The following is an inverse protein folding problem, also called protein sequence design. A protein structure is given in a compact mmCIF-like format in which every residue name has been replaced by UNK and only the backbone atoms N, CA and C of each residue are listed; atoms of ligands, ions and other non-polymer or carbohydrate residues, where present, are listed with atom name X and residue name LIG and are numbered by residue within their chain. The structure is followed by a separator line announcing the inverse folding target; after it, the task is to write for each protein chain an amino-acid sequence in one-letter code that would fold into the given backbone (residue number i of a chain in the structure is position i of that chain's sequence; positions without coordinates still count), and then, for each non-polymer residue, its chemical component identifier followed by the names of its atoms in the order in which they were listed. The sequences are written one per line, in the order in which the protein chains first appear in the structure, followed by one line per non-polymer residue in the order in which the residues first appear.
data_IF_902165571600
#
_entry.id   IF_902165571600
#
_cell.length_a   1.000
_cell.length_b   1.000
_cell.length_c   1.000
_cell.angle_alpha   90.00
_cell.angle_beta   90.00
_cell.angle_gamma   90.00
#
_symmetry.space_group_name_H-M   'P 1'
#
loop_
_entity.id
_entity.type
_entity.pdbx_description
1 polymer ?
#
# COMPACT_ATOMS: atom_id res chain seq x y z
N UNK A 1 2.69 40.06 -85.53
CA UNK A 1 1.82 39.89 -84.50
C UNK A 1 2.02 38.77 -83.59
N UNK A 2 2.66 38.90 -82.53
CA UNK A 2 3.08 38.89 -81.59
C UNK A 2 2.98 38.69 -80.49
N UNK A 3 2.24 37.85 -79.80
CA UNK A 3 1.51 37.64 -78.72
C UNK A 3 2.41 37.35 -77.48
N UNK A 4 3.12 38.24 -76.49
CA UNK A 4 3.43 37.43 -75.40
C UNK A 4 2.73 37.49 -74.05
N UNK A 5 2.38 36.37 -73.70
CA UNK A 5 2.13 35.83 -72.80
C UNK A 5 2.71 36.20 -71.35
N UNK A 6 2.65 37.09 -70.97
CA UNK A 6 3.50 37.22 -69.17
C UNK A 6 3.07 36.03 -68.49
N UNK A 7 3.79 35.29 -67.95
CA UNK A 7 3.89 34.03 -66.59
C UNK A 7 3.84 34.96 -65.12
N UNK A 8 3.00 35.09 -65.03
CA UNK A 8 2.34 35.74 -63.35
C UNK A 8 2.95 34.33 -62.62
N UNK A 9 3.93 34.21 -61.52
CA UNK A 9 4.33 33.57 -60.71
C UNK A 9 3.61 33.68 -59.76
N UNK A 10 2.53 32.75 -59.35
CA UNK A 10 1.83 32.69 -58.37
C UNK A 10 2.43 31.68 -57.08
N UNK A 11 3.43 32.80 -55.45
CA UNK A 11 3.85 31.89 -54.90
C UNK A 11 2.79 32.10 -54.03
N UNK A 12 2.38 30.58 -53.87
CA UNK A 12 2.15 29.90 -52.63
C UNK A 12 2.46 30.10 -51.26
N UNK A 13 2.51 30.85 -50.46
CA UNK A 13 3.17 31.07 -49.26
C UNK A 13 2.24 29.59 -48.12
N UNK A 14 2.50 28.63 -48.12
CA UNK A 14 2.37 27.34 -47.54
C UNK A 14 2.65 27.67 -45.50
N UNK A 15 1.50 28.48 -45.00
CA UNK A 15 2.07 28.56 -43.26
C UNK A 15 1.81 27.04 -42.69
N UNK A 16 2.81 26.59 -42.45
CA UNK A 16 2.80 25.27 -42.11
C UNK A 16 2.87 26.03 -39.93
N UNK A 17 1.33 26.29 -40.24
CA UNK A 17 1.40 26.24 -38.31
C UNK A 17 1.63 24.58 -37.98
N UNK A 18 2.93 24.66 -37.73
CA UNK A 18 2.95 23.70 -36.78
C UNK A 18 2.56 23.97 -34.77
N UNK A 19 1.01 23.37 -34.95
CA UNK A 19 0.50 23.15 -33.47
C UNK A 19 1.42 22.71 -32.99
N UNK A 20 1.98 23.17 -32.07
CA UNK A 20 3.26 22.26 -31.02
C UNK A 20 1.69 21.88 -29.95
N UNK A 21 1.58 20.80 -29.74
CA UNK A 21 0.47 20.29 -28.83
C UNK A 21 1.48 19.44 -27.91
N UNK A 22 1.76 20.83 -26.89
CA UNK A 22 2.17 20.62 -25.17
C UNK A 22 1.23 19.45 -24.56
N UNK A 23 1.52 18.67 -25.18
CA UNK A 23 0.96 17.18 -23.84
C UNK A 23 1.16 18.05 -22.39
N UNK A 24 0.97 18.71 -21.92
CA UNK A 24 0.84 19.13 -20.57
C UNK A 24 0.92 17.86 -19.88
N UNK A 25 1.99 16.99 -19.22
CA UNK A 25 2.02 16.23 -18.70
C UNK A 25 1.33 16.31 -17.60
N UNK A 26 0.46 16.84 -18.06
CA UNK A 26 -0.59 16.37 -16.46
C UNK A 26 -0.02 15.67 -15.35
N UNK A 27 0.86 16.00 -14.47
CA UNK A 27 1.78 15.54 -13.18
C UNK A 27 0.29 15.03 -12.43
N UNK A 28 -0.29 13.90 -12.78
CA UNK A 28 -1.59 13.33 -11.93
C UNK A 28 -0.65 13.32 -10.56
N UNK A 29 -1.33 14.50 -9.52
CA UNK A 29 -0.56 14.94 -8.38
C UNK A 29 -2.35 15.16 -7.58
N UNK A 30 -2.24 14.33 -6.81
CA UNK A 30 -3.20 14.40 -5.40
C UNK A 30 -3.00 15.69 -4.66
N UNK A 31 -3.29 16.82 -4.84
CA UNK A 31 -3.02 17.78 -3.79
C UNK A 31 -3.79 18.13 -2.33
N UNK A 32 -2.73 16.84 -1.70
CA UNK A 32 -3.67 17.18 -0.22
C UNK A 32 -3.00 18.12 0.48
N UNK A 33 -4.21 18.93 1.70
CA UNK A 33 -3.99 20.05 2.20
C UNK A 33 -3.40 18.78 3.63
N UNK A 34 -2.08 18.82 3.44
CA UNK A 34 -1.58 18.23 4.86
C UNK A 34 -1.54 19.65 6.02
N UNK A 35 -1.98 19.14 7.35
CA UNK A 35 -1.61 19.76 8.24
C UNK A 35 -1.11 19.22 9.54
N UNK A 36 0.34 19.54 10.00
CA UNK A 36 0.48 18.35 11.38
C UNK A 36 -0.74 18.81 12.26
N UNK A 37 -0.66 17.64 13.49
CA UNK A 37 -1.55 17.77 13.99
C UNK A 37 -0.87 18.15 15.40
N UNK A 38 -1.80 18.80 16.38
CA UNK A 38 -1.11 19.61 17.60
C UNK A 38 -1.03 18.80 18.62
N UNK A 39 -1.73 17.30 18.66
CA UNK A 39 -1.80 16.46 19.41
C UNK A 39 -0.54 15.84 19.72
N UNK A 40 -0.12 15.98 21.07
CA UNK A 40 1.30 15.58 21.43
C UNK A 40 1.29 13.95 21.79
N UNK A 41 2.22 13.52 20.48
CA UNK A 41 2.78 12.10 20.80
C UNK A 41 4.14 11.73 21.28
N UNK A 42 4.06 10.81 21.95
CA UNK A 42 5.39 10.16 22.54
C UNK A 42 6.58 9.71 21.22
N UNK A 43 7.97 9.96 21.74
CA UNK A 43 8.91 9.71 20.91
C UNK A 43 8.83 10.19 19.28
N UNK A 44 8.43 11.38 19.02
CA UNK A 44 8.94 12.47 18.21
C UNK A 44 8.12 11.31 16.84
N UNK A 45 6.39 10.97 17.73
CA UNK A 45 5.88 10.61 16.70
C UNK A 45 4.86 11.82 16.03
N UNK A 46 4.56 12.06 14.88
CA UNK A 46 4.11 13.05 14.15
C UNK A 46 2.91 12.24 13.32
N UNK A 47 1.86 12.96 13.81
CA UNK A 47 0.83 12.75 13.08
C UNK A 47 0.44 13.73 11.84
N UNK A 48 0.17 13.38 10.39
CA UNK A 48 -0.20 14.67 9.76
C UNK A 48 -2.68 14.42 9.27
N UNK A 49 -2.73 14.93 9.31
CA UNK A 49 -4.27 15.33 8.77
C UNK A 49 -4.30 16.02 7.13
N UNK A 50 -5.06 14.59 6.35
CA UNK A 50 -5.10 15.65 5.16
C UNK A 50 -6.28 15.53 4.52
N UNK A 51 -6.68 16.77 3.98
CA UNK A 51 -8.41 16.66 3.16
C UNK A 51 -7.59 17.36 1.50
N UNK A 52 -8.71 16.72 1.03
CA UNK A 52 -8.49 17.09 -0.49
C UNK A 52 -10.46 17.48 -0.85
N UNK A 53 -10.30 18.65 -0.96
CA UNK A 53 -11.69 19.06 -1.37
C UNK A 53 -12.21 18.72 -2.63
N UNK A 54 -11.47 18.64 -4.10
CA UNK A 54 -11.73 18.84 -5.19
C UNK A 54 -12.16 17.05 -5.47
N UNK A 55 -10.65 16.07 -4.92
CA UNK A 55 -11.67 14.78 -4.97
C UNK A 55 -11.87 14.48 -3.10
N UNK A 56 -13.19 14.24 -3.09
CA UNK A 56 -13.15 13.98 -1.18
C UNK A 56 -12.22 13.63 -1.12
N UNK A 57 -11.37 13.39 0.00
CA UNK A 57 -10.65 12.66 0.77
C UNK A 57 -9.97 13.11 1.80
N UNK A 58 -10.00 11.68 2.35
CA UNK A 58 -10.00 12.35 4.24
C UNK A 58 -8.55 11.52 4.37
N UNK A 59 -7.00 11.89 4.78
CA UNK A 59 -6.70 10.71 5.58
C UNK A 59 -5.38 11.22 6.56
N UNK A 60 -5.03 10.42 6.79
CA UNK A 60 -4.13 10.12 7.79
C UNK A 60 -2.66 9.93 7.92
N UNK A 61 -1.72 10.48 8.38
CA UNK A 61 -0.65 9.98 7.92
C UNK A 61 0.28 9.87 9.50
N UNK A 62 1.02 9.00 9.82
CA UNK A 62 2.23 8.90 10.92
C UNK A 62 3.41 8.67 10.80
N UNK A 63 3.90 9.66 10.58
CA UNK A 63 5.61 9.43 10.71
C UNK A 63 6.14 9.04 11.82
N UNK A 64 6.96 8.04 11.99
CA UNK A 64 7.49 7.13 12.62
C UNK A 64 9.08 7.34 13.37
N UNK A 65 9.83 8.29 13.40
CA UNK A 65 11.03 7.96 13.43
C UNK A 65 11.84 6.02 14.32
N UNK A 66 12.44 5.82 13.55
CA UNK A 66 12.95 4.38 13.57
C UNK A 66 13.77 4.43 14.59
N UNK A 67 14.64 5.70 14.66
CA UNK A 67 15.83 5.57 16.36
C UNK A 67 14.75 5.33 17.19
N UNK A 68 13.68 5.95 17.86
CA UNK A 68 12.90 6.29 19.13
C UNK A 68 11.88 4.82 18.90
N UNK A 69 12.08 4.41 17.86
CA UNK A 69 10.86 3.48 17.94
C UNK A 69 10.92 2.12 17.48
N UNK A 70 10.92 0.79 17.77
CA UNK A 70 10.64 -0.37 17.35
C UNK A 70 9.61 -0.38 16.39
N UNK A 71 9.60 -1.44 15.04
CA UNK A 71 8.19 -1.93 15.07
C UNK A 71 7.77 -3.65 15.18
N UNK A 72 6.69 -3.98 15.53
CA UNK A 72 6.26 -4.85 15.49
C UNK A 72 4.78 -5.79 14.72
N UNK A 73 5.01 -6.82 13.90
CA UNK A 73 3.86 -7.38 13.84
C UNK A 73 2.96 -8.43 14.58
N UNK A 74 1.85 -7.39 15.11
CA UNK A 74 1.17 -8.43 16.32
C UNK A 74 -0.07 -9.54 15.48
N UNK A 75 -0.36 -10.47 16.10
CA UNK A 75 -1.21 -11.05 15.77
C UNK A 75 -2.60 -11.48 16.80
N UNK A 76 -4.17 -11.31 16.47
CA UNK A 76 -4.76 -11.55 17.34
C UNK A 76 -5.29 -12.50 18.35
N UNK A 77 -4.93 -12.73 19.19
CA UNK A 77 -4.56 -13.86 20.65
C UNK A 77 -6.07 -14.23 21.35
N UNK A 78 -7.21 -13.67 20.78
CA UNK A 78 -8.84 -14.03 20.95
C UNK A 78 -9.11 -15.24 20.17
N UNK A 79 -10.18 -16.26 21.05
CA UNK A 79 -10.22 -17.91 20.20
C UNK A 79 -10.49 -17.76 19.21
N UNK A 80 -11.52 -16.94 18.60
CA UNK A 80 -11.43 -16.37 17.48
C UNK A 80 -11.18 -16.12 16.04
N UNK A 81 -9.90 -15.96 16.47
CA UNK A 81 -8.81 -15.22 15.66
C UNK A 81 -8.64 -13.57 15.16
N UNK A 82 -9.49 -13.10 16.14
CA UNK A 82 -9.59 -11.56 15.96
C UNK A 82 -9.57 -10.73 16.60
N UNK A 83 -9.53 -9.39 16.59
CA UNK A 83 -9.25 -8.72 17.76
C UNK A 83 -9.70 -6.86 16.61
N UNK A 84 -10.28 -6.14 17.48
CA UNK A 84 -10.00 -5.09 17.71
C UNK A 84 -8.49 -4.19 17.36
N UNK A 85 -8.26 -2.90 16.38
CA UNK A 85 -7.21 -2.71 16.67
C UNK A 85 -6.97 -1.85 18.06
N UNK A 86 -7.87 -1.08 18.50
CA UNK A 86 -7.99 -0.47 19.50
C UNK A 86 -7.56 -1.53 21.28
N UNK A 87 -8.54 -2.84 21.57
CA UNK A 87 -7.89 -3.67 21.94
C UNK A 87 -6.65 -4.69 21.81
N UNK A 88 -6.01 -4.48 21.42
CA UNK A 88 -4.60 -4.33 20.97
C UNK A 88 -3.28 -3.32 21.61
N UNK A 89 -4.21 -2.15 20.91
CA UNK A 89 -3.54 -0.90 21.66
C UNK A 89 -3.45 -0.54 23.02
N UNK A 90 -4.57 -1.25 23.59
CA UNK A 90 -4.30 -0.87 25.38
C UNK A 90 -3.59 -2.18 25.67
N UNK A 91 -3.71 -3.36 25.37
CA UNK A 91 -2.77 -5.12 25.31
C UNK A 91 -1.56 -4.64 25.24
N UNK A 92 -0.76 -4.25 24.51
CA UNK A 92 0.71 -3.53 23.81
C UNK A 92 0.97 -2.85 24.02
N UNK A 93 2.30 -2.50 24.71
CA UNK A 93 2.96 -0.89 24.78
C UNK A 93 3.05 -0.20 23.53
N UNK A 94 1.91 -0.54 22.38
CA UNK A 94 2.19 0.36 21.14
C UNK A 94 1.61 1.57 21.25
N UNK A 95 2.45 2.53 20.84
CA UNK A 95 1.41 4.12 20.53
C UNK A 95 0.91 4.17 19.27
N UNK A 96 1.07 3.55 18.11
CA UNK A 96 0.73 3.37 16.95
C UNK A 96 -0.04 2.14 16.60
N UNK A 97 -0.82 1.77 16.03
CA UNK A 97 -1.47 0.76 15.58
C UNK A 97 -2.20 0.98 14.00
N UNK A 98 -1.71 0.36 13.20
CA UNK A 98 -2.52 0.14 11.89
C UNK A 98 -3.03 -1.08 11.71
N UNK A 99 -4.31 -1.67 11.16
CA UNK A 99 -4.54 -2.98 10.44
C UNK A 99 -3.61 -3.32 9.82
N UNK A 100 -3.35 -4.94 9.50
CA UNK A 100 -2.39 -5.29 8.45
C UNK A 100 -2.85 -6.13 7.38
N UNK A 101 -2.48 -6.71 7.16
CA UNK A 101 -2.93 -8.01 6.03
C UNK A 101 -4.32 -8.42 5.93
N UNK A 102 -4.54 -8.78 4.78
CA UNK A 102 -5.87 -9.72 4.42
C UNK A 102 -6.71 -11.06 5.26
N UNK A 103 -7.52 -11.39 5.60
CA UNK A 103 -7.86 -12.20 6.34
C UNK A 103 -9.06 -12.70 5.62
N UNK A 104 -9.38 -14.49 6.02
CA UNK A 104 -10.34 -15.06 5.44
C UNK A 104 -11.58 -14.73 6.07
N UNK A 105 -12.90 -13.73 6.00
CA UNK A 105 -14.12 -13.72 6.52
C UNK A 105 -14.80 -15.34 5.81
N UNK A 106 -15.94 -16.01 6.87
CA UNK A 106 -16.75 -16.88 6.47
C UNK A 106 -15.95 -18.28 6.34
N UNK A 107 -15.07 -18.38 7.19
CA UNK A 107 -14.40 -19.91 6.90
C UNK A 107 -13.85 -19.87 8.51
N UNK A 108 -13.59 -21.11 8.74
CA UNK A 108 -13.25 -21.30 10.04
C UNK A 108 -12.33 -22.20 10.07
N UNK A 109 -11.26 -22.92 11.05
CA UNK A 109 -10.83 -21.24 11.05
C UNK A 109 -10.21 -20.19 10.82
N UNK A 110 -10.50 -19.04 11.01
CA UNK A 110 -9.74 -17.20 10.24
C UNK A 110 -8.83 -17.83 10.28
N UNK A 111 -8.47 -17.14 8.84
CA UNK A 111 -6.63 -17.85 8.76
C UNK A 111 -6.25 -16.11 7.77
N UNK A 112 -5.02 -15.48 7.99
CA UNK A 112 -4.10 -14.77 7.23
C UNK A 112 -4.58 -15.32 5.90
N UNK A 113 -4.54 -14.43 4.94
CA UNK A 113 -4.53 -14.85 3.41
C UNK A 113 -2.90 -14.28 2.88
N UNK A 114 -1.87 -15.05 3.02
CA UNK A 114 -0.46 -15.12 2.82
C UNK A 114 0.29 -14.86 3.95
N UNK A 115 1.59 -15.18 3.78
CA UNK A 115 2.88 -14.91 5.01
C UNK A 115 2.23 -13.95 5.97
N UNK A 116 2.24 -14.90 7.39
CA UNK A 116 2.44 -14.28 8.25
C UNK A 116 3.49 -15.08 9.63
N UNK A 117 4.34 -14.08 9.80
CA UNK A 117 5.29 -14.36 10.65
C UNK A 117 5.43 -13.42 11.72
N UNK A 118 5.76 -13.47 12.78
CA UNK A 118 5.75 -12.77 13.90
C UNK A 118 6.33 -13.29 15.19
N UNK A 119 7.23 -12.21 15.71
CA UNK A 119 8.10 -13.43 16.61
C UNK A 119 8.64 -14.16 16.33
N UNK A 120 9.43 -14.51 15.80
CA UNK A 120 10.08 -15.42 14.75
C UNK A 120 9.22 -16.54 14.48
N UNK A 121 7.77 -16.73 14.99
CA UNK A 121 7.03 -17.64 14.03
C UNK A 121 6.15 -17.75 13.30
N UNK A 122 6.33 -18.84 12.10
CA UNK A 122 5.28 -18.51 10.95
C UNK A 122 3.87 -19.06 11.31
N UNK A 123 2.71 -18.16 11.55
CA UNK A 123 2.07 -18.19 11.60
C UNK A 123 0.98 -18.84 10.67
N UNK A 124 1.31 -18.33 9.32
CA UNK A 124 0.43 -18.47 8.09
C UNK A 124 1.78 -18.47 6.97
N UNK A 125 1.67 -19.70 5.90
CA UNK A 125 3.31 -19.50 4.64
C UNK A 125 2.05 -18.43 3.63
N UNK A 126 3.09 -18.51 2.93
CA UNK A 126 2.66 -17.55 1.77
C UNK A 126 1.74 -18.42 0.70
N UNK A 127 0.33 -17.44 0.32
CA UNK A 127 -0.45 -17.62 -0.80
C UNK A 127 0.00 -17.85 -1.92
N UNK A 128 0.92 -19.27 -2.24
CA UNK A 128 2.05 -18.96 -3.89
C UNK A 128 1.25 -19.33 -4.65
N UNK A 129 -0.16 -19.43 -4.92
CA UNK A 129 -1.16 -19.37 -6.03
C UNK A 129 -2.80 -18.28 -5.66
N UNK A 130 -3.32 -18.31 -6.66
CA UNK A 130 -4.91 -18.19 -6.44
C UNK A 130 -5.49 -18.25 -7.39
N UNK A 131 -6.90 -18.75 -6.99
CA UNK A 131 -7.85 -19.11 -8.58
C UNK A 131 -8.45 -17.44 -9.04
N UNK A 132 -8.29 -16.91 -10.19
CA UNK A 132 -8.97 -15.89 -10.83
C UNK A 132 -9.47 -16.31 -12.06
N UNK A 133 -10.77 -15.86 -12.26
CA UNK A 133 -11.30 -16.34 -13.73
C UNK A 133 -11.09 -17.57 -14.48
N UNK A 134 -11.22 -18.51 -13.40
CA UNK A 134 -10.65 -20.03 -13.26
C UNK A 134 -9.63 -20.40 -13.72
N UNK A 135 -8.54 -19.55 -14.06
CA UNK A 135 -7.29 -19.73 -14.30
C UNK A 135 -6.28 -20.12 -13.37
N UNK A 136 -5.58 -20.47 -13.26
CA UNK A 136 -4.46 -20.68 -11.75
C UNK A 136 -3.27 -19.69 -11.98
N UNK A 137 -3.18 -18.39 -10.98
CA UNK A 137 -2.29 -17.71 -11.19
C UNK A 137 -0.95 -18.03 -9.97
N UNK A 138 0.37 -18.46 -10.11
CA UNK A 138 1.00 -18.26 -9.49
C UNK A 138 1.48 -16.60 -9.03
N UNK A 139 1.94 -16.78 -7.56
CA UNK A 139 1.91 -15.25 -6.75
C UNK A 139 3.03 -15.43 -6.30
N UNK A 140 3.68 -14.20 -5.92
CA UNK A 140 4.80 -13.38 -5.16
C UNK A 140 4.07 -12.40 -4.55
N UNK A 141 2.83 -12.26 -3.74
CA UNK A 141 2.41 -10.75 -2.93
C UNK A 141 3.46 -9.96 -2.92
N UNK A 142 3.19 -9.35 -2.57
CA UNK A 142 3.76 -7.66 -1.63
C UNK A 142 3.69 -7.86 -0.05
N UNK A 143 4.81 -7.70 0.64
CA UNK A 143 5.06 -8.43 2.04
C UNK A 143 5.98 -7.20 2.85
N UNK A 144 5.42 -6.82 3.75
CA UNK A 144 6.44 -5.87 4.75
C UNK A 144 7.36 -6.43 5.61
N UNK A 145 8.10 -6.37 6.10
CA UNK A 145 8.97 -7.48 6.82
C UNK A 145 9.92 -6.56 7.93
N UNK A 146 10.19 -7.26 9.07
CA UNK A 146 11.15 -5.88 9.73
C UNK A 146 12.60 -7.33 10.21
N UNK A 147 13.70 -7.03 10.05
CA UNK A 147 14.87 -7.56 10.11
C UNK A 147 15.45 -8.06 11.43
N UNK A 148 16.09 -8.53 11.81
CA UNK A 148 17.09 -8.74 12.92
C UNK A 148 17.68 -7.71 13.57
N UNK A 149 18.43 -6.64 12.70
CA UNK A 149 18.60 -5.60 13.31
C UNK A 149 17.06 -3.76 13.04
N UNK A 150 15.92 -4.62 13.46
CA UNK A 150 15.07 -3.95 13.28
C UNK A 150 14.97 -2.58 11.76
N UNK A 151 15.35 -2.95 10.73
CA UNK A 151 15.68 -2.41 9.36
C UNK A 151 13.86 -2.62 8.77
N UNK A 152 13.51 -1.80 8.07
CA UNK A 152 12.29 -2.40 7.50
C UNK A 152 12.76 -2.80 5.83
N UNK A 153 11.88 -3.51 5.35
CA UNK A 153 11.92 -4.11 4.14
C UNK A 153 11.06 -4.47 3.68
N UNK A 154 10.24 -3.87 2.28
CA UNK A 154 9.86 -4.38 1.75
C UNK A 154 9.85 -4.89 0.16
N UNK A 155 9.29 -6.29 -0.27
CA UNK A 155 9.95 -7.09 -1.04
C UNK A 155 8.40 -7.83 -1.57
N UNK A 156 8.37 -8.84 -3.01
CA UNK A 156 7.69 -9.10 -3.20
C UNK A 156 7.90 -10.84 -2.63
N UNK A 157 7.70 -11.97 -1.81
CA UNK A 157 7.53 -13.11 -1.03
C UNK A 157 6.90 -14.36 -2.06
N UNK A 158 7.14 -15.54 -1.54
CA UNK A 158 7.05 -16.68 -1.12
C UNK A 158 7.54 -18.07 -0.06
N UNK A 159 6.64 -18.56 -0.18
CA UNK A 159 7.50 -19.75 0.81
C UNK A 159 7.24 -21.18 0.22
N UNK A 160 8.50 -21.77 0.69
CA UNK A 160 9.00 -23.08 -0.03
C UNK A 160 9.21 -23.79 1.23
N UNK A 161 8.65 -25.05 1.93
CA UNK A 161 8.88 -25.93 3.07
C UNK A 161 9.11 -25.16 4.14
N UNK A 162 8.74 -23.85 4.83
CA UNK A 162 8.76 -23.34 5.63
C UNK A 162 9.72 -22.08 6.09
N UNK A 163 10.51 -22.10 4.40
CA UNK A 163 11.41 -21.04 4.31
C UNK A 163 10.65 -19.77 3.33
N UNK A 164 11.55 -18.71 3.95
CA UNK A 164 10.37 -17.51 3.24
C UNK A 164 11.43 -17.24 2.09
N UNK A 165 11.40 -16.60 1.04
CA UNK A 165 12.03 -16.27 -0.33
C UNK A 165 11.85 -15.11 -0.62
N UNK A 166 12.66 -13.76 -1.04
CA UNK A 166 12.14 -12.98 -1.69
C UNK A 166 12.49 -12.59 -2.83
N UNK A 167 11.91 -11.68 -3.76
CA UNK A 167 11.56 -12.08 -5.08
C UNK A 167 12.16 -9.99 -5.16
N UNK A 168 13.12 -9.41 -6.25
CA UNK A 168 13.25 -8.40 -6.70
C UNK A 168 12.28 -7.85 -7.59
N UNK A 169 11.27 -8.79 -7.99
CA UNK A 169 10.14 -8.06 -9.29
C UNK A 169 8.91 -9.35 -8.81
N UNK A 170 7.86 -8.43 -9.16
CA UNK A 170 6.37 -9.59 -9.20
C UNK A 170 6.25 -10.59 -10.40
N UNK A 171 5.53 -11.47 -10.24
CA UNK A 171 5.23 -12.80 -11.41
C UNK A 171 4.87 -11.78 -12.82
N UNK A 172 5.00 -12.29 -13.91
CA UNK A 172 4.70 -11.39 -14.87
C UNK A 172 3.19 -11.98 -15.31
N UNK A 173 2.17 -12.06 -14.48
CA UNK A 173 0.70 -12.19 -14.21
C UNK A 173 0.28 -10.94 -14.86
N UNK A 174 -0.73 -11.41 -15.90
CA UNK A 174 -1.84 -10.44 -16.85
C UNK A 174 -2.98 -11.10 -16.84
N UNK A 175 -4.34 -10.37 -17.25
CA UNK A 175 -5.62 -11.33 -16.83
C UNK A 175 -4.99 -12.08 -18.67
N UNK A 176 -5.82 -13.86 -18.06
CA UNK A 176 -6.02 -14.39 -18.81
C UNK A 176 -4.67 -15.54 -19.31
N UNK A 177 -3.25 -14.57 -18.62
CA UNK A 177 -2.06 -15.17 -18.91
C UNK A 177 -0.85 -15.65 -17.22
N UNK A 178 -1.22 -16.63 -17.08
CA UNK A 178 -0.61 -16.94 -15.50
C UNK A 178 0.94 -17.03 -16.22
N UNK A 179 1.64 -16.60 -14.80
CA UNK A 179 3.59 -16.64 -14.92
C UNK A 179 3.79 -18.07 -14.17
N UNK A 180 4.89 -18.71 -14.68
CA UNK A 180 5.73 -19.79 -14.54
C UNK A 180 6.75 -19.18 -13.23
N UNK A 181 6.85 -20.21 -11.94
CA UNK A 181 7.38 -20.10 -11.09
C UNK A 181 9.03 -20.25 -11.48
N UNK A 182 9.76 -19.41 -11.14
CA UNK A 182 11.29 -19.57 -11.49
C UNK A 182 12.44 -19.27 -9.94
N UNK A 183 12.48 -20.14 -8.84
CA UNK A 183 13.23 -19.93 -7.83
C UNK A 183 14.54 -19.18 -8.19
N UNK A 184 15.17 -20.03 -9.23
CA UNK A 184 16.72 -19.23 -9.46
C UNK A 184 16.81 -17.41 -9.46
N UNK A 185 15.35 -17.14 -9.47
CA UNK A 185 15.71 -15.50 -9.05
C UNK A 185 15.05 -14.90 -7.60
N UNK A 186 14.79 -15.86 -6.69
CA UNK A 186 14.36 -15.58 -5.53
C UNK A 186 15.80 -15.47 -4.61
N UNK A 187 15.92 -15.39 -3.79
CA UNK A 187 16.84 -15.32 -2.22
C UNK A 187 16.17 -15.40 -0.84
N UNK A 188 16.81 -16.59 -0.34
CA UNK A 188 16.36 -17.01 0.96
C UNK A 188 16.41 -15.67 1.87
N UNK A 189 14.69 -15.24 2.13
CA UNK A 189 14.79 -14.02 3.55
C UNK A 189 14.37 -14.07 4.55
N UNK A 190 15.75 -13.93 5.44
CA UNK A 190 15.94 -14.42 6.64
C UNK A 190 15.24 -13.05 7.50
N UNK A 191 13.97 -12.82 7.95
CA UNK A 191 13.25 -12.04 8.45
C UNK A 191 13.26 -12.47 9.71
N UNK A 192 13.35 -11.26 10.72
CA UNK A 192 12.75 -11.58 12.42
C UNK A 192 10.88 -11.42 11.81
N UNK A 193 10.14 -10.64 10.93
CA UNK A 193 9.10 -10.78 11.52
C UNK A 193 8.77 -10.43 9.71
N UNK A 194 7.27 -10.98 9.01
CA UNK A 194 6.53 -10.31 7.84
C UNK A 194 5.22 -10.56 7.36
N UNK A 195 4.92 -9.54 6.65
CA UNK A 195 3.49 -9.80 6.45
C UNK A 195 2.91 -9.69 5.52
N UNK A 196 2.03 -10.74 4.42
CA UNK A 196 1.65 -10.58 3.18
C UNK A 196 0.50 -9.63 2.83
N UNK A 197 0.64 -8.50 2.53
CA UNK A 197 -0.59 -7.82 1.81
C UNK A 197 -0.87 -7.39 0.39
N UNK A 198 -0.13 -6.35 0.24
CA UNK A 198 -0.46 -5.93 -1.68
C UNK A 198 -1.69 -5.24 -2.12
N UNK A 199 -1.53 -4.56 -3.09
CA UNK A 199 -0.11 -4.43 -3.71
C UNK A 199 0.65 -3.75 -3.10
N UNK A 200 2.03 -3.77 -3.62
CA UNK A 200 3.27 -2.69 -3.90
C UNK A 200 2.94 -1.64 -4.81
N UNK A 201 3.03 -0.45 -3.62
CA UNK A 201 2.24 1.07 -4.61
C UNK A 201 3.74 1.45 -5.07
N UNK A 202 4.81 1.38 -3.98
CA UNK A 202 6.23 2.51 -4.68
C UNK A 202 7.46 1.18 -4.50
N UNK A 203 8.46 1.36 -5.08
CA UNK A 203 9.82 1.29 -5.05
C UNK A 203 10.92 1.68 -5.71
N UNK A 204 11.77 1.89 -4.90
CA UNK A 204 13.41 2.64 -5.17
C UNK A 204 12.31 4.31 -5.34
N UNK A 205 11.40 5.12 -4.63
CA UNK A 205 10.82 6.40 -4.34
C UNK A 205 10.02 6.69 -5.64
N UNK A 206 9.63 5.75 -6.85
CA UNK A 206 8.83 5.44 -7.97
C UNK A 206 7.77 4.91 -7.52
N UNK A 207 6.46 5.40 -8.06
CA UNK A 207 5.19 4.72 -8.30
C UNK A 207 5.23 3.67 -9.31
N UNK A 208 5.25 2.33 -8.59
CA UNK A 208 4.91 1.38 -9.03
C UNK A 208 4.15 0.24 -8.54
N UNK A 209 2.23 0.43 -8.99
CA UNK A 209 1.90 -0.40 -8.58
C UNK A 209 1.25 -1.49 -8.97
N UNK A 210 1.61 -2.86 -8.32
CA UNK A 210 1.63 -4.08 -8.80
C UNK A 210 0.44 -4.95 -8.80
N UNK A 211 -0.78 -4.00 -8.70
CA UNK A 211 -1.68 -4.87 -9.05
C UNK A 211 -2.11 -5.76 -10.00
N UNK A 212 -2.02 -5.78 -11.31
CA UNK A 212 -2.01 -7.14 -12.21
C UNK A 212 -0.98 -7.34 -11.58
N UNK A 213 0.15 -8.02 -11.79
CA UNK A 213 1.00 -8.62 -11.13
C UNK A 213 1.05 -9.36 -10.66
N UNK A 214 0.49 -8.92 -9.28
CA UNK A 214 0.27 -9.36 -7.85
C UNK A 214 -1.41 -10.16 -7.63
N UNK A 215 -1.87 -10.31 -8.98
CA UNK A 215 -3.38 -10.74 -9.56
C UNK A 215 -4.44 -10.49 -8.39
N UNK A 216 -4.64 -8.84 -8.11
CA UNK A 216 -5.19 -8.34 -7.87
C UNK A 216 -6.55 -7.81 -8.28
N UNK A 217 -6.37 -7.81 -9.89
CA UNK A 217 -7.24 -7.46 -10.94
C UNK A 217 -8.79 -8.19 -10.54
N UNK A 218 -9.82 -7.39 -11.31
CA UNK A 218 -11.15 -8.18 -11.32
C UNK A 218 -11.30 -8.36 -9.80
N UNK A 219 -11.22 -7.68 -8.34
CA UNK A 219 -11.41 -7.43 -7.16
C UNK A 219 -11.48 -6.25 -7.10
N UNK A 220 -12.09 -6.05 -5.67
CA UNK A 220 -12.52 -4.38 -5.09
C UNK A 220 -11.58 -4.02 -4.54
N UNK A 221 -10.32 -4.82 -4.59
CA UNK A 221 -8.66 -4.22 -4.31
C UNK A 221 -8.05 -3.07 -5.05
N UNK A 222 -8.49 -3.14 -6.53
CA UNK A 222 -8.29 -2.39 -7.89
C UNK A 222 -9.37 -1.19 -7.60
N UNK A 223 -10.17 -1.20 -6.79
CA UNK A 223 -11.07 0.02 -6.74
C UNK A 223 -10.88 1.00 -6.01
N UNK A 224 -11.99 2.24 -5.90
CA UNK A 224 -12.05 2.79 -5.04
C UNK A 224 -12.24 2.50 -3.25
N UNK A 225 -11.53 2.29 -2.66
CA UNK A 225 -11.91 2.02 -1.29
C UNK A 225 -10.83 3.15 -0.27
N UNK A 226 -11.78 2.71 0.77
CA UNK A 226 -11.05 3.32 2.00
C UNK A 226 -9.22 2.14 2.09
N UNK A 227 -8.48 2.78 2.49
CA UNK A 227 -7.23 1.96 2.47
C UNK A 227 -6.22 2.39 3.62
N UNK A 228 -5.17 1.43 3.72
CA UNK A 228 -4.37 1.46 4.77
C UNK A 228 -2.78 1.08 3.59
N UNK A 229 -1.76 1.88 4.11
CA UNK A 229 -0.81 1.45 3.63
C UNK A 229 0.55 1.80 4.49
N UNK A 230 1.88 1.05 4.51
CA UNK A 230 2.40 1.11 5.43
C UNK A 230 3.93 1.36 4.11
N UNK A 231 4.68 2.32 4.95
CA UNK A 231 5.99 2.69 3.82
C UNK A 231 7.35 2.52 4.67
N UNK A 232 8.33 3.12 4.81
CA UNK A 232 9.61 3.87 5.05
C UNK A 232 10.23 4.14 4.10
N UNK A 233 10.93 4.98 4.61
CA UNK A 233 12.29 6.37 4.10
C UNK A 233 13.48 5.77 4.14
N UNK A 234 14.18 6.52 3.40
CA UNK A 234 15.54 5.80 3.00
C UNK A 234 16.39 6.01 4.16
N UNK A 235 16.07 6.58 5.35
CA UNK A 235 16.58 6.50 7.14
C UNK A 235 16.07 5.38 7.55
N UNK A 236 14.93 4.61 7.34
CA UNK A 236 14.26 3.32 7.74
C UNK A 236 13.20 4.59 8.71
N UNK A 237 12.85 5.55 8.74
CA UNK A 237 11.46 5.69 9.39
C UNK A 237 10.34 5.40 8.89
N UNK A 238 9.20 4.75 9.53
CA UNK A 238 8.04 4.43 8.96
C UNK A 238 7.23 5.49 8.84
N UNK A 239 5.87 5.22 7.79
CA UNK A 239 5.57 6.10 7.34
C UNK A 239 4.01 5.08 7.32
N UNK A 240 3.13 5.16 8.25
CA UNK A 240 1.72 4.04 8.60
C UNK A 240 0.44 5.72 7.69
N UNK A 241 -0.42 4.96 6.75
CA UNK A 241 -1.16 5.99 6.45
C UNK A 241 -2.71 5.43 6.43
N UNK A 242 -3.54 5.97 6.53
CA UNK A 242 -4.86 5.32 6.64
C UNK A 242 -5.82 6.76 5.46
N UNK A 243 -6.82 6.21 4.50
CA UNK A 243 -7.48 6.86 3.90
C UNK A 243 -9.26 6.43 4.05
N UNK A 244 -9.86 7.22 4.55
CA UNK A 244 -11.25 7.00 4.71
C UNK A 244 -11.99 6.83 3.61
N UNK A 245 -12.86 5.91 3.46
CA UNK A 245 -13.90 6.43 1.87
C UNK A 245 -15.21 5.52 2.19
N UNK A 246 -16.10 5.75 1.39
CA UNK A 246 -17.32 5.44 1.28
C UNK A 246 -18.00 6.67 2.07
N UNK A 247 -17.89 7.74 2.23
CA UNK A 247 -18.28 8.82 3.06
C UNK A 247 -18.68 9.96 1.60
N UNK A 248 -19.44 11.27 2.09
CA UNK A 248 -19.36 11.98 1.25
C UNK A 248 -18.25 12.81 1.20
N UNK A 249 -17.60 12.82 2.57
CA UNK A 249 -16.43 13.72 2.48
C UNK A 249 -14.88 13.01 2.09
N UNK A 250 -15.11 11.82 1.85
CA UNK A 250 -14.07 11.19 1.66
C UNK A 250 -14.68 9.60 0.67
N UNK A 251 -14.39 10.01 -0.76
CA UNK A 251 -14.77 8.34 -1.20
C UNK A 251 -13.53 7.43 -1.08
N UNK A 252 -12.13 7.60 -0.66
CA UNK A 252 -11.58 6.33 -0.96
C UNK A 252 -10.22 7.00 -1.99
N UNK A 253 -9.62 5.84 -2.21
CA UNK A 253 -8.57 6.01 -2.41
C UNK A 253 -8.97 5.10 -4.00
N UNK A 254 -7.94 5.16 -5.11
CA UNK A 254 -7.32 4.14 -5.68
C UNK A 254 -5.91 3.55 -5.35
N UNK A 255 -5.17 2.74 -5.70
CA UNK A 255 -4.15 2.53 -5.49
C UNK A 255 -3.15 3.05 -5.66
N UNK A 256 -3.33 3.97 -7.27
CA UNK A 256 -2.26 4.82 -7.56
C UNK A 256 -2.20 5.92 -6.61
N UNK A 257 -3.59 6.75 -6.46
CA UNK A 257 -3.77 7.70 -5.56
C UNK A 257 -2.66 7.25 -4.45
N UNK A 258 -2.98 6.21 -3.52
CA UNK A 258 -2.34 6.23 -2.35
C UNK A 258 -0.90 5.80 -2.75
N UNK A 259 -0.49 5.58 -3.81
CA UNK A 259 1.23 5.63 -3.76
C UNK A 259 1.39 6.52 -3.98
N UNK A 260 1.14 8.05 -4.61
CA UNK A 260 1.08 9.33 -4.67
C UNK A 260 1.41 10.07 -3.28
N UNK A 261 0.36 9.70 -2.38
CA UNK A 261 0.19 9.81 -1.34
C UNK A 261 1.57 9.71 -0.56
N UNK A 262 1.67 8.20 -0.54
CA UNK A 262 2.89 7.80 0.20
C UNK A 262 4.54 8.31 -0.16
N UNK A 263 4.03 9.02 -1.71
CA UNK A 263 5.76 9.57 -1.98
C UNK A 263 5.26 10.77 -1.54
N UNK A 264 4.56 11.75 -1.05
CA UNK A 264 4.51 12.93 -0.41
C UNK A 264 5.25 13.08 0.83
N UNK A 265 5.50 11.47 1.32
CA UNK A 265 5.96 11.41 2.90
C UNK A 265 7.34 10.41 2.69
N UNK A 266 8.24 10.78 0.91
CA UNK A 266 9.54 10.48 0.77
C UNK A 266 9.72 9.24 1.01
N UNK A 267 8.56 7.87 1.07
CA UNK A 267 8.98 6.73 0.92
C UNK A 267 9.37 5.91 -0.05
N UNK A 268 11.05 5.22 0.11
CA UNK A 268 11.39 4.67 -0.49
C UNK A 268 10.68 3.57 -0.83
N UNK A 269 9.94 2.70 0.15
CA UNK A 269 8.84 1.61 -0.58
C UNK A 269 7.93 1.82 0.35
N UNK A 270 6.59 1.36 -0.32
CA UNK A 270 5.53 1.30 0.48
C UNK A 270 4.38 0.25 -0.11
N UNK A 271 3.62 -0.16 0.36
CA UNK A 271 2.75 -1.66 0.44
C UNK A 271 1.76 -1.16 0.76
N UNK A 272 0.55 -1.36 -0.01
CA UNK A 272 -1.09 -1.27 0.45
C UNK A 272 -1.54 -2.69 1.45
N UNK A 273 -2.03 -2.18 2.45
CA UNK A 273 -2.49 -3.56 3.40
C UNK A 273 -4.29 -3.65 3.19
N UNK A 274 -5.01 -4.32 4.04
CA UNK A 274 -6.02 -4.58 3.91
C UNK A 274 -6.84 -3.38 4.37
N UNK A 275 -7.64 -3.30 3.74
CA UNK A 275 -8.83 -1.91 2.87
C UNK A 275 -10.03 -2.15 3.85
N UNK A 276 -11.06 -1.59 2.88
CA UNK A 276 -12.61 -0.94 3.15
C UNK A 276 -12.68 -0.81 4.80
N UNK A 277 -13.37 -1.35 5.42
CA UNK A 277 -13.86 -1.36 6.78
C UNK A 277 -12.88 -1.68 7.80
N UNK A 278 -11.66 -2.68 7.27
CA UNK A 278 -10.90 -2.50 8.09
C UNK A 278 -9.24 -1.40 8.72
N UNK A 279 -9.45 -0.62 7.32
CA UNK A 279 -8.47 0.92 7.56
C UNK A 279 -8.73 1.42 8.74
N UNK A 280 -7.85 0.79 9.93
CA UNK A 280 -8.18 1.63 11.09
C UNK A 280 -6.60 2.28 11.64
N UNK A 281 -6.60 3.39 12.08
CA UNK A 281 -5.59 3.79 12.65
C UNK A 281 -5.36 4.39 14.28
N UNK A 282 -4.57 3.85 14.84
CA UNK A 282 -4.53 3.46 16.77
C UNK A 282 -3.89 4.57 17.07
N UNK A 283 -4.02 5.54 17.65
CA UNK A 283 -2.84 6.34 18.52
C UNK A 283 -3.22 6.78 20.14
N UNK A 284 -2.45 5.69 20.94
CA UNK A 284 -2.56 5.79 22.61
C UNK A 284 -4.36 5.15 22.40
N UNK A 285 -4.33 4.11 22.02
CA UNK A 285 -5.37 3.36 22.04
C UNK A 285 -7.00 3.93 21.74
N UNK A 286 -6.49 5.30 21.17
CA UNK A 286 -7.65 5.36 20.10
C UNK A 286 -7.89 5.93 18.88
N UNK A 287 -8.90 5.46 18.06
CA UNK A 287 -9.38 5.24 17.20
C UNK A 287 -9.62 7.35 16.52
N UNK A 288 -8.17 6.66 15.12
CA UNK A 288 -8.10 8.70 14.70
C UNK A 288 -8.95 8.64 13.71
N UNK A 289 -9.30 7.95 12.69
CA UNK A 289 -9.86 7.86 11.90
C UNK A 289 -11.18 7.10 11.78
N UNK A 290 -11.87 7.44 10.36
CA UNK A 290 -13.73 6.97 10.26
C UNK A 290 -13.49 6.09 9.24
N UNK A 291 -13.27 4.78 9.35
CA UNK A 291 -12.89 4.53 7.58
C UNK A 291 -14.10 4.31 6.70
N UNK A 292 -15.78 3.85 7.45
CA UNK A 292 -16.67 4.20 6.59
C UNK A 292 -17.75 4.83 6.88
N UNK A 293 -17.65 5.90 7.68
CA UNK A 293 -18.40 6.56 8.56
C UNK A 293 -19.44 6.08 9.81
N UNK A 294 -18.50 5.19 9.79
CA UNK A 294 -19.17 4.79 11.35
C UNK A 294 -18.04 4.78 12.24
N UNK A 295 -18.34 5.31 13.65
CA UNK A 295 -16.83 5.66 14.08
C UNK A 295 -16.81 4.07 14.82
N UNK A 296 -16.86 3.11 14.74
CA UNK A 296 -16.10 1.76 15.13
C UNK A 296 -15.42 1.07 14.04
N UNK A 297 -14.64 0.03 14.99
CA UNK A 297 -13.82 -0.43 14.59
C UNK A 297 -14.13 -1.81 13.82
N UNK A 298 -13.61 -2.25 13.17
CA UNK A 298 -13.63 -3.87 12.57
C UNK A 298 -12.39 -4.63 13.09
N UNK A 299 -13.16 -5.88 13.97
CA UNK A 299 -11.97 -6.98 14.30
C UNK A 299 -11.42 -7.09 12.92
N UNK A 300 -9.85 -7.83 12.99
CA UNK A 300 -8.78 -7.78 11.83
C UNK A 300 -8.29 -8.94 12.35
N UNK A 301 -7.29 -9.82 11.96
CA UNK A 301 -6.45 -11.04 12.42
C UNK A 301 -4.61 -10.62 12.97
N UNK A 302 -4.49 -9.37 12.20
CA UNK A 302 -2.91 -8.93 12.13
C UNK A 302 -3.20 -7.26 12.20
N UNK A 303 -1.96 -6.83 13.02
CA UNK A 303 -1.59 -5.17 13.12
C UNK A 303 -0.25 -5.39 12.93
N UNK A 304 0.02 -4.16 12.16
CA UNK A 304 1.50 -3.38 12.33
C UNK A 304 1.56 -2.23 13.57
N UNK A 305 2.61 -2.32 14.64
CA UNK A 305 2.44 -1.24 15.79
C UNK A 305 3.85 -0.84 15.50
N UNK A 306 3.69 -0.11 16.52
CA UNK A 306 4.61 0.92 16.93
C UNK A 306 5.40 0.97 18.22
N UNK A 307 6.32 0.70 18.85
CA UNK A 307 6.48 0.53 19.99
C UNK A 307 7.36 1.17 20.83
N UNK A 308 7.58 2.28 21.57
CA UNK A 308 9.04 3.18 21.96
C UNK A 308 10.05 2.24 22.31
N UNK A 309 11.06 2.55 22.17
CA UNK A 309 12.41 1.80 22.48
C UNK A 309 12.85 1.67 23.96
#
# INVERSE_FOLDING_TARGET
MHFSLSLKSIILYIFFVFFSCSRSIMRDSIDMNWKLSNSVINNNILLYEGYNPKVPMRAWAVHIPAKDNSISILVSEDNDGLNTPSEIGLKSSATVIINGGYFSRGQKPIRHIGLLKSQDSLYEPASNSVLRENLRYNTNRGAFAINYDNSPEISWATTKNDSIFSWNFPFKNRPGKPASINYSFSKFWNVKEAIHAGPILVKNNTINVTSEQEVFFNTPVDGVQPRSAIGYKKNGDIIMMVVDGRQVDSRGAYLKELAMLMIQFDCQEALNLDGGGSSSLIINGKLINNPIGLKSEREVMSFIAAIPN
#
